data_IF_258008624130
#
_entry.id   IF_258008624130
#
_cell.length_a   1.000
_cell.length_b   1.000
_cell.length_c   1.000
_cell.angle_alpha   90.00
_cell.angle_beta   90.00
_cell.angle_gamma   90.00
#
_symmetry.space_group_name_H-M   'P 1'
#
loop_
_entity.id
_entity.type
_entity.pdbx_description
1 polymer ?
#
# COMPACT_ATOMS: atom_id res chain seq x y z
N UNK A 1 -23.36 3.03 11.17
CA UNK A 1 -22.30 2.33 10.58
C UNK A 1 -21.56 1.50 11.87
N UNK A 2 -21.18 0.45 11.86
CA UNK A 2 -20.84 -0.44 13.02
C UNK A 2 -19.43 -0.50 13.02
N UNK A 3 -18.23 -0.30 13.56
CA UNK A 3 -17.20 -0.41 13.82
C UNK A 3 -16.10 -0.98 12.95
N UNK A 4 -16.85 -2.52 12.69
CA UNK A 4 -16.54 -3.73 12.02
C UNK A 4 -16.73 -3.76 10.33
N UNK A 5 -16.89 -2.18 9.92
CA UNK A 5 -17.09 -1.94 8.57
C UNK A 5 -15.58 -1.32 8.15
N UNK A 6 -14.53 -1.07 8.86
CA UNK A 6 -13.49 -0.35 8.33
C UNK A 6 -12.27 -1.23 8.73
N UNK A 7 -12.02 -2.92 8.07
CA UNK A 7 -11.67 -3.61 8.66
C UNK A 7 -10.82 -2.99 7.00
N UNK A 8 -11.46 -4.00 5.96
CA UNK A 8 -11.18 -3.69 4.36
C UNK A 8 -10.65 -2.19 4.59
N UNK A 9 -11.18 -1.04 5.03
CA UNK A 9 -10.34 -0.04 4.53
C UNK A 9 -8.68 -0.02 5.00
N UNK A 10 -8.50 -0.52 5.62
CA UNK A 10 -7.23 -0.78 6.17
C UNK A 10 -5.96 -1.22 5.49
N UNK A 11 -6.12 -2.64 4.42
CA UNK A 11 -5.29 -2.77 3.52
C UNK A 11 -5.17 -1.85 2.34
N UNK A 12 -6.57 -1.29 1.88
CA UNK A 12 -7.09 -0.25 0.66
C UNK A 12 -5.71 0.84 0.68
N UNK A 13 -6.06 1.54 2.30
CA UNK A 13 -5.19 2.91 2.59
C UNK A 13 -3.87 2.53 2.16
N UNK A 14 -3.52 1.49 3.10
CA UNK A 14 -2.19 0.88 3.27
C UNK A 14 -1.27 0.64 2.13
N UNK A 15 -2.42 -0.10 1.06
CA UNK A 15 -1.83 -0.26 -0.35
C UNK A 15 -1.67 0.88 -0.94
N UNK A 16 -2.32 1.57 -0.92
CA UNK A 16 -2.19 3.34 -1.97
C UNK A 16 -1.56 3.40 -1.30
N UNK A 17 -0.80 3.78 0.15
CA UNK A 17 0.30 5.21 0.47
C UNK A 17 1.18 4.24 0.11
N UNK A 18 0.98 2.51 0.29
CA UNK A 18 2.99 2.09 0.00
C UNK A 18 3.35 2.55 -1.88
N UNK A 19 2.13 2.31 -2.42
CA UNK A 19 1.84 2.43 -4.35
C UNK A 19 2.29 3.81 -4.01
N UNK A 20 1.84 4.72 -3.78
CA UNK A 20 2.21 6.47 -3.41
C UNK A 20 3.71 6.61 -3.21
N UNK A 21 4.46 5.62 -2.13
CA UNK A 21 5.39 6.02 -1.79
C UNK A 21 6.52 4.91 -2.85
N UNK A 22 6.07 3.83 -3.25
CA UNK A 22 7.29 3.00 -4.18
C UNK A 22 7.44 4.01 -5.70
N UNK A 23 5.91 4.95 -6.20
CA UNK A 23 6.09 5.59 -7.03
C UNK A 23 6.95 6.87 -6.99
N UNK A 24 7.48 7.25 -5.42
CA UNK A 24 8.37 8.41 -5.11
C UNK A 24 7.18 9.70 -5.07
N UNK A 25 6.12 9.46 -5.29
CA UNK A 25 4.87 11.20 -5.38
C UNK A 25 4.86 11.33 -4.05
N UNK A 26 5.05 10.34 -3.01
CA UNK A 26 5.50 11.27 -1.30
C UNK A 26 6.68 11.35 -1.11
N UNK A 27 7.18 12.77 -0.78
CA UNK A 27 9.11 13.10 -0.58
C UNK A 27 9.03 12.34 0.56
N UNK A 28 10.00 11.53 0.55
CA UNK A 28 10.35 10.88 1.86
C UNK A 28 12.07 11.86 2.51
N UNK A 29 12.03 12.40 3.11
CA UNK A 29 13.31 13.11 3.42
C UNK A 29 14.42 11.78 4.45
N UNK A 30 14.75 10.78 3.56
CA UNK A 30 15.32 9.60 4.08
C UNK A 30 16.31 10.70 4.72
N UNK A 31 16.75 10.18 5.79
CA UNK A 31 18.56 9.69 6.64
C UNK A 31 19.35 8.86 5.87
N UNK A 32 19.26 8.06 5.10
CA UNK A 32 19.78 7.10 4.39
C UNK A 32 19.60 7.31 3.05
N UNK A 33 19.56 7.72 2.06
CA UNK A 33 19.30 7.52 0.71
C UNK A 33 19.73 6.61 -0.01
N UNK A 34 20.73 5.85 0.16
CA UNK A 34 21.16 4.89 -0.80
C UNK A 34 20.19 3.57 -0.71
N UNK A 35 20.13 3.72 1.22
CA UNK A 35 19.13 2.34 1.48
C UNK A 35 18.06 2.38 0.68
N UNK A 36 17.42 3.81 0.83
CA UNK A 36 16.18 3.89 0.38
C UNK A 36 16.33 3.53 -1.42
N UNK A 37 17.17 4.09 -2.04
CA UNK A 37 16.89 3.06 -3.52
C UNK A 37 16.95 2.02 -3.98
N UNK A 38 18.15 1.09 -2.53
CA UNK A 38 18.08 -0.49 -2.69
C UNK A 38 16.42 -0.49 -2.23
N UNK A 39 15.73 -0.07 -1.29
CA UNK A 39 14.24 -0.75 -1.33
C UNK A 39 13.52 -0.09 -2.16
N UNK A 40 13.29 0.69 -2.94
CA UNK A 40 13.00 1.25 -4.04
C UNK A 40 13.25 0.16 -5.10
N UNK A 41 13.98 -0.15 -5.34
CA UNK A 41 14.82 -0.72 -6.57
C UNK A 41 13.80 -2.46 -5.79
N UNK A 42 14.03 -2.86 -5.41
CA UNK A 42 13.79 -3.98 -5.08
C UNK A 42 12.02 -4.46 -4.44
N UNK A 43 11.48 -3.52 -3.50
CA UNK A 43 10.24 -3.22 -3.40
C UNK A 43 9.32 -2.61 -4.00
N UNK A 44 9.96 -1.92 -5.04
CA UNK A 44 8.69 -0.79 -5.82
C UNK A 44 7.98 -1.91 -6.64
N UNK A 45 9.15 -2.38 -7.59
CA UNK A 45 8.46 -3.55 -8.72
C UNK A 45 7.43 -4.48 -7.50
N UNK A 46 7.61 -4.85 -6.58
CA UNK A 46 6.58 -5.77 -5.76
C UNK A 46 5.09 -5.11 -5.18
N UNK A 47 5.76 -4.03 -5.06
CA UNK A 47 4.10 -2.85 -4.47
C UNK A 47 3.67 -2.34 -5.64
N UNK A 48 3.88 -2.22 -6.79
CA UNK A 48 3.64 -2.46 -7.70
C UNK A 48 2.69 -3.22 -8.38
N UNK A 49 3.15 -4.51 -8.13
CA UNK A 49 2.30 -5.66 -8.59
C UNK A 49 1.48 -5.81 -6.99
N UNK A 50 1.80 -5.89 -6.23
CA UNK A 50 0.96 -6.57 -5.10
C UNK A 50 -0.02 -5.48 -4.70
N UNK A 51 0.51 -4.54 -4.52
CA UNK A 51 -0.52 -2.90 -4.63
C UNK A 51 -2.28 -3.35 -5.10
N UNK A 52 -2.54 -3.70 -6.14
CA UNK A 52 -3.76 -3.60 -6.56
C UNK A 52 -4.27 -4.91 -6.06
N UNK A 53 -3.62 -6.37 -5.84
CA UNK A 53 -4.13 -7.41 -5.50
C UNK A 53 -4.62 -6.90 -3.65
N UNK A 54 -3.74 -5.98 -2.81
CA UNK A 54 -4.26 -5.78 -1.75
C UNK A 54 -5.42 -4.54 -1.99
N UNK A 55 -5.46 -3.83 -2.72
CA UNK A 55 -6.92 -2.78 -2.84
C UNK A 55 -7.60 -4.15 -3.09
N UNK A 56 -7.56 -4.68 -3.96
CA UNK A 56 -8.96 -5.48 -4.52
C UNK A 56 -9.46 -6.82 -2.92
N UNK A 57 -8.39 -7.14 -2.23
CA UNK A 57 -8.82 -8.08 -1.38
C UNK A 57 -9.52 -6.89 -0.59
N UNK A 58 -9.06 -5.77 0.18
CA UNK A 58 -10.25 -4.69 0.95
C UNK A 58 -11.17 -4.50 0.35
N UNK A 59 -11.59 -4.52 -1.20
CA UNK A 59 -12.57 -4.16 -1.36
C UNK A 59 -13.54 -5.29 -1.36
N UNK A 60 -13.19 -6.63 -1.74
CA UNK A 60 -13.86 -7.84 -0.88
C UNK A 60 -14.46 -7.80 0.05
N UNK A 61 -13.24 -7.41 1.23
CA UNK A 61 -13.94 -7.09 2.38
C UNK A 61 -14.76 -5.98 3.32
N UNK A 62 -14.45 -5.00 1.69
CA UNK A 62 -15.59 -4.13 2.37
C UNK A 62 -16.89 -4.59 1.57
N UNK A 63 -16.98 -4.97 0.70
CA UNK A 63 -18.44 -5.78 0.13
C UNK A 63 -18.77 -7.13 0.98
N UNK A 64 -18.12 -7.31 2.11
CA UNK A 64 -18.64 -8.58 2.98
C UNK A 64 -18.61 -9.49 1.83
N UNK A 65 -17.27 -10.08 1.01
CA UNK A 65 -17.25 -11.39 0.36
C UNK A 65 -16.72 -12.01 1.11
N UNK A 66 -15.93 -11.70 2.00
CA UNK A 66 -15.11 -12.67 2.82
C UNK A 66 -14.80 -11.68 4.56
#
# INVERSE_FOLDING_TARGET
MKPENLEGLIPIVGAVLAMLVAKGVIPRNPKDPEKLELARRRFGGFITVAGPFLILIGILQLCRLF
#
